data_IF_320649567596
#
_entry.id   IF_320649567596
#
_cell.length_a   1.000
_cell.length_b   1.000
_cell.length_c   1.000
_cell.angle_alpha   90.00
_cell.angle_beta   90.00
_cell.angle_gamma   90.00
#
_symmetry.space_group_name_H-M   'P 1'
#
loop_
_entity.id
_entity.type
_entity.pdbx_description
1 polymer ?
#
# COMPACT_ATOMS: atom_id res chain seq x y z
N UNK A 1 -6.75 -9.24 8.26
CA UNK A 1 -8.16 -9.52 7.69
C UNK A 1 -8.54 -8.41 7.31
N UNK A 2 -9.48 -7.72 8.27
CA UNK A 2 -10.58 -6.72 7.99
C UNK A 2 -9.93 -5.95 7.29
N UNK A 3 -8.57 -5.30 7.18
CA UNK A 3 -8.23 -4.07 6.35
C UNK A 3 -8.39 -4.39 4.60
N UNK A 4 -7.90 -5.72 4.99
CA UNK A 4 -7.51 -6.60 3.12
C UNK A 4 -8.85 -6.77 2.56
N UNK A 5 -9.82 -7.13 3.63
CA UNK A 5 -11.44 -6.94 3.17
C UNK A 5 -12.20 -5.85 2.17
N UNK A 6 -12.05 -4.65 2.54
CA UNK A 6 -12.11 -3.51 2.63
C UNK A 6 -11.61 -3.19 1.15
N UNK A 7 -10.50 -3.41 0.59
CA UNK A 7 -10.41 -3.54 -0.93
C UNK A 7 -10.40 -4.64 -1.90
N UNK A 8 -11.27 -5.90 -1.38
CA UNK A 8 -11.55 -6.99 -2.42
C UNK A 8 -12.54 -7.36 -1.76
N UNK A 9 -13.31 -6.61 -1.32
CA UNK A 9 -15.31 -7.14 -0.79
C UNK A 9 -15.38 -5.96 -1.29
N UNK A 10 -15.79 -5.51 -3.09
CA UNK A 10 -16.43 -5.11 -3.48
C UNK A 10 -17.94 -4.50 -2.94
N UNK A 11 -18.53 -3.13 -2.94
CA UNK A 11 -19.44 -2.51 -2.69
C UNK A 11 -20.41 -2.62 -3.82
N UNK A 12 -21.28 -3.77 -3.64
CA UNK A 12 -22.60 -4.04 -4.06
C UNK A 12 -22.92 -5.71 -3.97
N UNK A 13 -23.75 -6.17 -3.19
CA UNK A 13 -23.95 -7.30 -3.26
C UNK A 13 -23.65 -8.79 -3.81
N UNK A 14 -22.60 -8.90 -3.74
CA UNK A 14 -21.90 -10.39 -3.94
C UNK A 14 -20.59 -9.93 -3.35
N UNK A 15 -20.94 -10.07 -1.70
CA UNK A 15 -19.65 -10.63 -0.97
C UNK A 15 -18.64 -11.77 -1.19
N UNK A 16 -17.44 -11.72 -1.49
CA UNK A 16 -16.47 -12.80 -2.00
C UNK A 16 -16.90 -13.55 -0.90
N UNK A 17 -16.71 -14.70 -1.16
CA UNK A 17 -16.98 -15.85 0.13
C UNK A 17 -15.82 -15.54 1.19
N UNK A 18 -15.89 -16.15 2.16
CA UNK A 18 -14.61 -15.99 3.15
C UNK A 18 -13.40 -16.73 2.98
N UNK A 19 -13.85 -18.25 2.64
CA UNK A 19 -12.25 -19.09 2.08
C UNK A 19 -12.13 -18.12 1.33
N UNK A 20 -11.90 -17.74 -0.26
CA UNK A 20 -11.84 -17.31 -1.05
C UNK A 20 -11.12 -15.81 -0.80
N UNK A 21 -11.19 -14.90 0.19
CA UNK A 21 -10.55 -14.23 0.73
C UNK A 21 -9.65 -14.36 1.71
N UNK A 22 -9.56 -15.21 2.43
CA UNK A 22 -8.39 -15.90 2.84
C UNK A 22 -7.23 -16.75 1.97
N UNK A 23 -7.54 -16.80 1.04
CA UNK A 23 -7.27 -17.45 0.06
C UNK A 23 -6.61 -16.02 -0.67
N UNK A 24 -6.53 -14.94 -0.76
CA UNK A 24 -6.29 -13.61 -1.93
C UNK A 24 -5.26 -13.14 -0.75
N UNK A 25 -5.99 -13.29 0.63
CA UNK A 25 -5.00 -12.60 1.87
C UNK A 25 -3.40 -13.38 1.42
N UNK A 26 -3.47 -14.69 1.67
CA UNK A 26 -2.06 -15.49 1.49
C UNK A 26 -1.75 -15.12 0.17
N UNK A 27 -1.90 -15.18 -0.41
CA UNK A 27 -1.52 -15.14 -2.24
C UNK A 27 -0.68 -13.82 -1.85
N UNK A 28 -1.83 -12.56 -1.26
CA UNK A 28 -0.97 -11.47 -1.47
C UNK A 28 0.14 -11.27 -0.69
N UNK A 29 0.23 -11.84 0.76
CA UNK A 29 1.42 -11.95 1.51
C UNK A 29 2.68 -12.50 1.39
N UNK A 30 2.37 -13.67 0.39
CA UNK A 30 3.56 -13.91 -0.20
C UNK A 30 3.94 -13.35 -1.25
N UNK A 31 3.15 -12.69 -2.06
CA UNK A 31 3.91 -11.50 -3.17
C UNK A 31 4.54 -10.77 -2.09
N UNK A 32 4.29 -10.14 -1.25
CA UNK A 32 4.61 -9.11 -0.39
C UNK A 32 6.00 -9.56 0.10
N UNK A 33 6.23 -10.89 0.72
CA UNK A 33 7.27 -11.72 1.19
C UNK A 33 8.29 -11.81 -0.04
N UNK A 34 7.75 -11.95 -1.21
CA UNK A 34 9.05 -12.73 -2.35
C UNK A 34 9.74 -11.35 -3.33
N UNK A 35 8.40 -9.84 -3.07
CA UNK A 35 9.14 -9.14 -3.18
C UNK A 35 10.33 -8.29 -2.19
N UNK A 36 9.44 -8.04 -0.94
CA UNK A 36 10.72 -7.92 -0.29
C UNK A 36 12.25 -8.58 0.16
N UNK A 37 12.20 -9.96 -0.15
CA UNK A 37 13.34 -10.80 -0.04
C UNK A 37 14.28 -10.17 -1.09
N UNK A 38 13.75 -10.16 -2.06
CA UNK A 38 14.24 -9.88 -3.69
C UNK A 38 14.96 -8.31 -3.30
N UNK A 39 13.85 -7.32 -2.65
CA UNK A 39 14.44 -6.11 -2.50
C UNK A 39 16.23 -5.98 -1.68
N UNK A 40 15.55 -6.67 -0.67
CA UNK A 40 16.69 -7.06 0.33
C UNK A 40 17.83 -7.40 -0.07
N UNK A 41 17.80 -8.32 -0.59
CA UNK A 41 18.64 -9.14 -1.46
C UNK A 41 19.89 -8.54 -2.06
N UNK A 42 19.01 -8.01 -3.15
CA UNK A 42 20.18 -6.94 -3.85
C UNK A 42 20.71 -5.68 -3.04
N UNK A 43 20.32 -4.96 -1.92
CA UNK A 43 20.47 -3.75 -1.10
C UNK A 43 21.73 -4.58 -0.41
N UNK A 44 21.57 -5.93 0.41
CA UNK A 44 22.63 -6.35 0.80
C UNK A 44 24.00 -6.89 0.38
N UNK A 45 23.66 -7.25 -0.86
CA UNK A 45 24.71 -6.87 -2.57
C UNK A 45 25.47 -6.29 -2.34
N UNK A 46 25.26 -4.73 -2.21
CA UNK A 46 25.43 -3.44 -2.37
C UNK A 46 24.82 -2.25 -1.63
N UNK A 47 25.63 -2.95 -0.34
CA UNK A 47 25.33 -1.67 0.64
C UNK A 47 25.00 -0.16 0.17
N UNK A 48 25.69 0.23 -0.72
CA UNK A 48 25.75 2.22 -1.10
C UNK A 48 24.95 1.96 -2.02
N UNK A 49 24.34 0.70 -2.48
CA UNK A 49 22.96 0.72 -3.51
C UNK A 49 21.48 1.95 -3.00
N UNK A 50 20.62 2.51 -3.94
CA UNK A 50 19.70 2.77 -3.50
C UNK A 50 18.84 2.46 -4.55
N UNK A 51 17.63 1.80 -4.14
CA UNK A 51 16.69 1.28 -5.02
C UNK A 51 15.41 2.25 -4.64
N UNK A 52 14.33 2.29 -5.73
CA UNK A 52 13.28 2.51 -5.88
C UNK A 52 12.20 1.26 -6.10
N UNK A 53 11.44 0.99 -5.17
CA UNK A 53 10.69 0.06 -5.86
C UNK A 53 8.92 0.56 -6.24
N UNK A 54 8.76 0.08 -7.18
CA UNK A 54 7.48 0.37 -7.44
C UNK A 54 5.79 -1.02 -7.81
N UNK A 55 5.13 -0.86 -6.80
CA UNK A 55 4.63 -1.76 -6.61
C UNK A 55 2.96 -1.07 -6.34
N UNK A 56 2.16 -1.81 -6.45
CA UNK A 56 0.38 -1.65 -6.38
C UNK A 56 0.09 -1.29 -4.72
N UNK A 57 -0.60 0.09 -4.63
CA UNK A 57 -0.87 0.81 -3.78
C UNK A 57 -1.31 -0.40 -2.09
N UNK A 58 -2.19 -1.31 -2.92
CA UNK A 58 -2.27 -2.72 -1.90
C UNK A 58 -1.08 -3.02 -0.81
N UNK A 59 0.12 -2.96 -1.75
CA UNK A 59 1.08 -3.56 -1.46
C UNK A 59 2.35 -2.57 -0.45
N UNK A 60 1.84 -1.38 -0.36
CA UNK A 60 2.63 -0.59 0.16
C UNK A 60 1.80 0.39 1.25
N UNK A 61 0.94 0.85 1.17
CA UNK A 61 0.11 1.32 2.03
C UNK A 61 -0.28 1.20 3.37
N UNK A 62 -0.32 1.74 4.40
CA UNK A 62 0.01 1.53 6.00
C UNK A 62 1.26 0.64 6.11
N UNK A 63 2.29 0.60 5.16
CA UNK A 63 3.42 -0.14 5.51
C UNK A 63 3.51 -1.83 5.60
N UNK A 64 1.71 -2.34 5.51
CA UNK A 64 1.93 -3.46 6.07
C UNK A 64 2.51 -4.49 5.16
N UNK A 65 2.55 -4.53 4.06
CA UNK A 65 2.75 -5.33 3.13
C UNK A 65 4.64 -5.23 2.68
N UNK A 66 4.87 -4.96 1.43
CA UNK A 66 6.36 -4.70 1.20
C UNK A 66 7.37 -3.42 2.04
N UNK A 67 6.75 -2.59 2.37
CA UNK A 67 7.96 -1.57 3.40
C UNK A 67 8.51 -2.12 4.66
N UNK A 68 7.29 -2.86 5.47
CA UNK A 68 7.76 -3.59 6.80
C UNK A 68 8.38 -4.48 6.57
N UNK A 69 8.12 -5.26 5.35
CA UNK A 69 8.70 -6.64 5.14
C UNK A 69 10.50 -6.14 5.05
N UNK A 70 10.69 -5.32 4.40
CA UNK A 70 12.05 -5.09 3.51
C UNK A 70 12.47 -4.35 4.97
N UNK A 71 12.08 -3.50 5.63
CA UNK A 71 12.78 -3.02 6.83
C UNK A 71 13.05 -3.98 8.04
N UNK A 72 11.99 -5.17 8.14
CA UNK A 72 12.68 -6.28 9.11
C UNK A 72 13.85 -6.68 8.42
N UNK A 73 13.80 -6.99 7.34
CA UNK A 73 14.96 -7.93 7.13
C UNK A 73 16.63 -7.13 6.77
N UNK A 74 16.39 -6.21 6.31
CA UNK A 74 17.41 -5.15 6.52
C UNK A 74 17.76 -4.72 8.16
N UNK A 75 17.58 -5.41 9.28
CA UNK A 75 17.95 -4.72 10.25
C UNK A 75 17.17 -3.27 10.63
N UNK A 76 15.91 -2.74 9.89
CA UNK A 76 15.26 -1.45 10.97
C UNK A 76 15.79 -0.26 9.76
N UNK A 77 16.50 -0.50 8.55
CA UNK A 77 17.24 0.59 7.54
C UNK A 77 15.69 1.34 7.24
N UNK A 78 15.73 2.52 7.01
CA UNK A 78 14.49 3.27 6.47
C UNK A 78 13.89 3.16 5.29
N UNK A 79 13.14 2.58 5.20
CA UNK A 79 11.95 2.66 3.87
C UNK A 79 11.24 4.06 3.83
N UNK A 80 11.30 4.92 2.47
CA UNK A 80 10.20 5.88 2.29
C UNK A 80 9.55 5.07 1.59
N UNK A 81 8.07 5.50 1.93
CA UNK A 81 7.01 5.37 1.18
C UNK A 81 6.17 6.71 0.22
N UNK A 82 5.94 6.39 -0.78
CA UNK A 82 5.56 7.95 -1.89
C UNK A 82 3.98 6.71 -1.73
N UNK A 83 2.91 7.79 -1.89
CA UNK A 83 1.44 6.83 -2.57
C UNK A 83 0.26 8.25 -3.30
N UNK A 84 0.29 7.40 -4.41
CA UNK A 84 -0.99 8.30 -4.88
C UNK A 84 -2.34 8.28 -4.41
N UNK A 85 -2.97 9.38 -4.20
CA UNK A 85 -4.18 9.12 -4.08
C UNK A 85 -5.36 10.12 -4.60
N UNK A 86 -6.62 8.89 -5.35
CA UNK A 86 -7.59 9.81 -6.81
C UNK A 86 -8.26 10.32 -5.67
N UNK A 87 -8.53 11.71 -6.11
CA UNK A 87 -9.78 12.63 -5.03
C UNK A 87 -10.62 12.76 -6.19
N UNK A 88 -11.33 13.79 -5.72
CA UNK A 88 -11.98 14.71 -6.62
C UNK A 88 -11.61 15.99 -5.68
N UNK A 89 -10.96 16.85 -6.86
CA UNK A 89 -10.83 18.40 -6.21
C UNK A 89 -12.36 19.36 -6.60
N UNK A 90 -12.54 20.04 -5.13
CA UNK A 90 -13.37 21.21 -5.12
C UNK A 90 -13.11 22.16 -6.26
N UNK A 91 -14.15 22.79 -7.68
CA UNK A 91 -14.04 23.50 -8.38
C UNK A 91 -13.99 24.80 -7.72
N UNK A 92 -13.98 25.40 -6.59
CA UNK A 92 -14.27 26.53 -6.13
C UNK A 92 -12.59 26.73 -5.74
N UNK A 93 -12.13 25.96 -4.62
CA UNK A 93 -11.43 26.00 -3.67
C UNK A 93 -10.01 25.60 -4.35
N UNK A 94 -9.84 24.37 -5.10
CA UNK A 94 -8.94 23.60 -5.72
C UNK A 94 -8.33 22.40 -4.48
N UNK A 95 -9.23 22.22 -3.39
CA UNK A 95 -8.49 21.73 -2.69
C UNK A 95 -8.88 20.43 -2.53
N UNK A 96 -8.51 19.29 -2.61
CA UNK A 96 -8.94 17.93 -2.68
C UNK A 96 -10.19 17.51 -1.62
N UNK A 97 -11.13 17.09 -2.07
CA UNK A 97 -12.61 16.88 -1.74
C UNK A 97 -12.51 15.45 -1.01
N UNK A 98 -11.90 15.32 0.39
CA UNK A 98 -11.65 14.31 1.27
C UNK A 98 -13.59 14.09 1.23
N UNK A 99 -14.09 12.30 1.05
CA UNK A 99 -15.38 12.06 1.00
C UNK A 99 -15.66 12.41 2.00
N UNK A 100 -17.22 12.27 2.44
CA UNK A 100 -18.02 11.96 3.56
C UNK A 100 -17.83 11.36 4.19
N UNK A 101 -17.07 12.14 5.47
CA UNK A 101 -16.82 11.09 6.41
C UNK A 101 -16.07 10.33 6.59
N UNK A 102 -15.14 10.09 5.44
CA UNK A 102 -13.64 9.15 5.60
C UNK A 102 -12.28 9.85 5.89
N UNK A 103 -12.11 9.36 7.35
CA UNK A 103 -10.76 10.10 7.64
C UNK A 103 -9.83 9.34 6.71
N UNK A 104 -9.16 10.08 5.86
CA UNK A 104 -7.95 9.19 5.39
C UNK A 104 -6.83 9.04 6.90
N UNK A 105 -6.76 7.95 7.03
CA UNK A 105 -5.85 7.41 7.68
C UNK A 105 -4.35 8.39 7.57
N UNK A 106 -3.76 9.09 8.27
CA UNK A 106 -2.76 9.47 7.92
C UNK A 106 -1.17 8.84 7.81
N UNK A 107 -1.61 7.84 8.46
CA UNK A 107 -0.75 6.60 8.24
C UNK A 107 -0.74 5.87 6.74
N UNK A 108 -1.07 6.06 5.66
CA UNK A 108 -1.13 5.67 4.78
C UNK A 108 0.22 5.43 3.98
N UNK A 109 1.15 6.65 4.18
CA UNK A 109 2.47 6.81 3.75
C UNK A 109 3.07 7.75 4.18
N UNK A 110 4.29 7.92 4.29
CA UNK A 110 5.44 8.76 4.76
C UNK A 110 5.06 9.99 3.69
N UNK A 111 5.02 9.95 2.58
CA UNK A 111 4.34 11.19 1.68
C UNK A 111 2.87 10.77 0.87
N UNK A 112 2.13 11.56 0.77
CA UNK A 112 0.72 11.46 -0.05
C UNK A 112 0.75 12.35 -0.81
N UNK A 113 0.82 12.29 -2.23
CA UNK A 113 0.37 13.02 -3.59
C UNK A 113 -1.44 13.12 -4.01
N UNK A 114 -2.03 13.87 -4.44
CA UNK A 114 -2.95 13.10 -4.70
C UNK A 114 -3.53 14.08 -6.17
N UNK A 115 -4.05 13.01 -6.80
CA UNK A 115 -4.52 12.97 -7.93
C UNK A 115 -5.79 12.83 -8.28
N UNK A 116 -6.36 13.48 -9.12
CA UNK A 116 -7.78 14.43 -9.73
C UNK A 116 -8.16 12.54 -9.90
N UNK A 117 -9.27 12.34 -9.87
CA UNK A 117 -10.06 11.00 -10.33
C UNK A 117 -10.89 12.04 -11.61
N UNK A 118 -10.63 11.21 -13.18
CA UNK A 118 -11.23 11.03 -14.05
C UNK A 118 -12.49 10.56 -14.28
#
# INVERSE_FOLDING_TARGET
MRYFASFHGGAKGGGIPEEALERLYEAQTLWDEYMAESAAHILEADPRSRMIVLAGTNHIQNRYGVPDRIMRRLGGQPVFTILPVSVKFDAVTSLPMIGDGESYDTRLGDWVYFIEKA
#
